data_IF_936071147550
#
_entry.id   IF_936071147550
#
_cell.length_a   1.000
_cell.length_b   1.000
_cell.length_c   1.000
_cell.angle_alpha   90.00
_cell.angle_beta   90.00
_cell.angle_gamma   90.00
#
_symmetry.space_group_name_H-M   'P 1'
#
loop_
_entity.id
_entity.type
_entity.pdbx_description
1 polymer ?
#
# COMPACT_ATOMS: atom_id res chain seq x y z
N UNK A 1 22.93 -19.54 -28.96
CA UNK A 1 23.63 -19.56 -27.90
C UNK A 1 25.42 -20.42 -28.78
N UNK A 2 25.49 -19.43 -29.15
CA UNK A 2 27.12 -20.31 -30.11
C UNK A 2 28.31 -20.18 -28.89
N UNK A 3 29.08 -21.27 -28.09
CA UNK A 3 29.91 -20.72 -27.33
C UNK A 3 30.75 -22.37 -27.05
N UNK A 4 31.79 -22.56 -26.21
CA UNK A 4 32.25 -23.40 -25.56
C UNK A 4 32.62 -23.02 -23.64
N UNK A 5 32.31 -24.02 -23.08
CA UNK A 5 32.21 -24.28 -21.69
C UNK A 5 33.36 -24.82 -21.17
N UNK A 6 34.50 -24.22 -20.37
CA UNK A 6 35.52 -24.53 -20.32
C UNK A 6 35.95 -24.16 -18.81
N UNK A 7 36.25 -25.15 -18.33
CA UNK A 7 36.35 -25.94 -16.59
C UNK A 7 37.91 -24.59 -16.33
N UNK A 8 37.96 -23.69 -15.65
CA UNK A 8 39.16 -23.21 -15.26
C UNK A 8 39.52 -23.87 -13.96
N UNK A 9 41.40 -23.87 -13.69
CA UNK A 9 42.06 -24.60 -12.75
C UNK A 9 41.98 -24.13 -11.88
N UNK A 10 40.82 -23.11 -10.84
CA UNK A 10 40.29 -23.04 -9.86
C UNK A 10 38.73 -23.87 -9.59
N UNK A 11 38.14 -24.47 -10.50
CA UNK A 11 37.30 -25.08 -10.25
C UNK A 11 35.89 -24.09 -10.69
N UNK A 12 36.52 -23.04 -11.08
CA UNK A 12 35.51 -22.30 -11.79
C UNK A 12 34.87 -22.67 -13.19
N UNK A 13 33.58 -22.05 -13.75
CA UNK A 13 33.47 -22.57 -15.28
C UNK A 13 33.40 -21.24 -16.33
N UNK A 14 34.20 -20.80 -17.29
CA UNK A 14 34.60 -19.97 -18.09
C UNK A 14 33.71 -20.12 -19.34
N UNK A 15 32.41 -19.59 -19.85
CA UNK A 15 31.48 -19.57 -21.00
C UNK A 15 32.47 -18.72 -21.99
N UNK A 16 32.94 -19.13 -23.27
CA UNK A 16 33.77 -18.54 -24.32
C UNK A 16 32.69 -18.40 -25.82
N UNK A 17 32.29 -17.49 -25.84
CA UNK A 17 31.20 -17.43 -26.95
C UNK A 17 30.49 -15.70 -27.07
N UNK A 18 29.39 -16.32 -28.59
CA UNK A 18 28.96 -15.15 -28.63
C UNK A 18 27.18 -15.34 -28.04
N UNK A 19 26.69 -14.15 -26.91
CA UNK A 19 25.35 -14.26 -26.41
C UNK A 19 24.83 -13.04 -27.34
N UNK A 20 24.02 -13.14 -28.29
CA UNK A 20 23.65 -12.30 -29.21
C UNK A 20 21.86 -12.08 -28.05
N UNK A 21 22.45 -10.84 -27.70
CA UNK A 21 20.62 -9.93 -26.62
C UNK A 21 20.08 -9.92 -28.12
N UNK A 22 18.76 -10.67 -27.91
CA UNK A 22 17.41 -10.76 -28.62
C UNK A 22 16.58 -10.53 -27.15
N UNK A 23 15.85 -9.33 -26.93
CA UNK A 23 14.65 -9.74 -25.93
C UNK A 23 13.72 -10.20 -26.62
N UNK A 24 13.90 -11.24 -26.05
CA UNK A 24 12.15 -12.43 -26.20
C UNK A 24 11.30 -12.87 -25.36
N UNK A 25 9.91 -12.35 -25.66
CA UNK A 25 8.65 -12.26 -24.89
C UNK A 25 8.24 -14.01 -24.70
N UNK A 26 7.87 -14.10 -24.08
CA UNK A 26 7.86 -16.21 -23.96
C UNK A 26 6.35 -16.01 -23.54
N UNK A 27 5.59 -17.00 -24.16
CA UNK A 27 4.04 -16.97 -23.92
C UNK A 27 3.97 -18.54 -23.47
N UNK A 28 4.77 -19.09 -23.30
CA UNK A 28 4.78 -20.28 -22.22
C UNK A 28 6.12 -20.50 -21.66
N UNK A 29 6.64 -21.57 -20.96
CA UNK A 29 8.40 -22.04 -20.10
C UNK A 29 8.82 -21.92 -21.21
N UNK A 30 10.20 -21.73 -21.55
CA UNK A 30 10.53 -21.94 -22.83
C UNK A 30 11.18 -23.39 -22.59
N UNK A 31 10.89 -24.19 -23.42
CA UNK A 31 11.78 -25.50 -23.57
C UNK A 31 13.14 -26.13 -23.36
N UNK A 32 13.75 -26.66 -22.04
CA UNK A 32 15.26 -26.57 -22.15
C UNK A 32 15.85 -25.47 -21.07
N UNK A 33 14.86 -24.19 -20.61
CA UNK A 33 15.17 -23.64 -19.65
C UNK A 33 15.87 -23.69 -18.38
N UNK A 34 15.27 -24.92 -17.58
CA UNK A 34 15.71 -25.48 -16.59
C UNK A 34 17.56 -26.06 -16.50
N UNK A 35 17.55 -26.67 -17.79
CA UNK A 35 18.71 -27.05 -18.22
C UNK A 35 20.17 -26.55 -18.53
N UNK A 36 19.66 -25.04 -18.39
CA UNK A 36 20.44 -23.64 -19.23
C UNK A 36 20.71 -22.87 -17.54
N UNK A 37 19.49 -22.27 -16.83
CA UNK A 37 19.68 -21.62 -15.56
C UNK A 37 20.11 -22.44 -14.36
N UNK A 38 20.00 -24.00 -14.67
CA UNK A 38 20.10 -24.69 -13.11
C UNK A 38 18.50 -24.81 -12.37
N UNK A 39 18.29 -25.82 -11.31
CA UNK A 39 17.57 -26.56 -11.04
C UNK A 39 16.83 -25.52 -9.83
N UNK A 40 18.08 -24.91 -9.59
CA UNK A 40 17.23 -23.62 -8.05
C UNK A 40 16.92 -22.59 -8.73
N UNK A 41 17.10 -21.61 -10.02
CA UNK A 41 16.88 -20.71 -10.66
C UNK A 41 15.15 -21.51 -11.48
N UNK A 42 15.56 -22.23 -11.70
CA UNK A 42 14.17 -22.92 -12.53
C UNK A 42 13.26 -23.00 -11.63
N UNK A 43 13.33 -23.62 -10.21
CA UNK A 43 12.31 -23.68 -9.44
C UNK A 43 12.37 -22.16 -8.34
N UNK A 44 13.24 -21.47 -8.54
CA UNK A 44 12.11 -19.83 -8.09
C UNK A 44 11.47 -19.52 -9.08
N UNK A 45 11.81 -19.74 -10.39
CA UNK A 45 10.98 -18.91 -11.25
C UNK A 45 9.85 -19.84 -11.54
N UNK A 46 9.61 -21.02 -11.73
CA UNK A 46 8.49 -22.02 -11.34
C UNK A 46 7.60 -21.60 -10.10
N UNK A 47 7.65 -20.81 -9.18
CA UNK A 47 7.01 -20.83 -8.22
C UNK A 47 6.88 -19.05 -8.53
N UNK A 48 7.11 -17.96 -9.21
CA UNK A 48 6.79 -16.83 -9.04
C UNK A 48 5.78 -17.13 -10.44
N UNK A 49 6.02 -17.75 -11.39
CA UNK A 49 4.82 -18.22 -11.83
C UNK A 49 4.03 -18.63 -11.47
N UNK A 50 3.86 -19.41 -10.50
CA UNK A 50 2.37 -20.14 -9.75
C UNK A 50 1.53 -19.18 -8.92
N UNK A 51 2.56 -18.74 -8.29
CA UNK A 51 1.79 -17.26 -7.15
C UNK A 51 1.34 -16.29 -8.21
N UNK A 52 1.93 -15.76 -9.08
CA UNK A 52 1.44 -14.53 -9.70
C UNK A 52 0.97 -14.72 -10.88
N UNK A 53 0.77 -15.86 -11.96
CA UNK A 53 -0.24 -16.20 -12.73
C UNK A 53 0.11 -15.16 -13.87
N UNK A 54 1.66 -15.02 -13.76
CA UNK A 54 2.34 -13.99 -14.76
C UNK A 54 2.59 -14.40 -16.15
N UNK A 55 1.96 -14.64 -17.18
CA UNK A 55 2.05 -14.36 -18.11
C UNK A 55 1.45 -13.23 -19.36
N UNK A 56 2.22 -12.44 -20.15
CA UNK A 56 3.31 -12.80 -20.81
C UNK A 56 4.85 -11.88 -19.85
N UNK A 57 6.11 -12.32 -20.19
CA UNK A 57 7.16 -11.64 -19.16
C UNK A 57 8.42 -12.10 -20.19
N UNK A 58 9.41 -10.86 -19.71
CA UNK A 58 10.65 -10.96 -20.23
C UNK A 58 11.86 -11.11 -19.62
N UNK A 59 12.95 -11.66 -20.14
CA UNK A 59 13.97 -12.80 -19.68
C UNK A 59 15.32 -11.63 -19.89
N UNK A 60 15.67 -11.00 -19.11
CA UNK A 60 17.01 -10.66 -19.69
C UNK A 60 18.29 -11.11 -18.72
N UNK A 61 19.21 -11.32 -19.36
CA UNK A 61 20.31 -12.11 -18.66
C UNK A 61 21.45 -11.38 -18.68
N UNK A 62 21.47 -10.59 -17.81
CA UNK A 62 23.16 -10.12 -17.94
C UNK A 62 23.91 -10.68 -17.15
N UNK A 63 25.43 -10.68 -17.78
CA UNK A 63 26.45 -11.28 -17.27
C UNK A 63 27.02 -10.65 -15.61
N UNK A 64 27.43 -11.56 -15.03
CA UNK A 64 27.22 -11.09 -13.62
C UNK A 64 26.45 -10.30 -12.69
N UNK A 65 25.71 -10.75 -12.31
CA UNK A 65 24.48 -10.87 -11.20
C UNK A 65 23.34 -10.16 -11.83
N UNK A 66 22.21 -10.88 -11.05
CA UNK A 66 20.95 -10.53 -10.83
C UNK A 66 20.25 -11.03 -12.14
N UNK A 67 19.20 -11.80 -12.30
CA UNK A 67 18.27 -12.05 -13.08
C UNK A 67 16.78 -11.24 -12.30
N UNK A 68 16.75 -10.19 -13.23
CA UNK A 68 15.18 -9.20 -12.82
C UNK A 68 14.47 -10.45 -13.63
N UNK A 69 13.31 -10.40 -13.19
CA UNK A 69 11.74 -10.97 -13.86
C UNK A 69 11.25 -9.54 -13.45
N UNK A 70 10.92 -9.12 -14.48
CA UNK A 70 9.54 -7.73 -14.40
C UNK A 70 8.94 -8.53 -15.65
N UNK A 71 7.64 -8.14 -14.80
CA UNK A 71 6.37 -8.60 -15.33
C UNK A 71 5.95 -7.29 -16.63
N UNK A 72 6.02 -7.72 -17.79
CA UNK A 72 5.84 -6.74 -18.69
C UNK A 72 3.94 -6.57 -18.86
N UNK A 73 3.54 -5.34 -18.06
CA UNK A 73 2.42 -5.00 -18.26
C UNK A 73 1.93 -4.98 -19.39
N UNK A 74 0.22 -5.78 -19.52
CA UNK A 74 -0.34 -5.36 -20.54
C UNK A 74 -0.96 -4.44 -21.22
N UNK A 75 -1.37 -4.05 -22.48
CA UNK A 75 -2.71 -2.63 -22.08
C UNK A 75 -3.07 -1.97 -21.38
N UNK A 76 -3.76 -2.96 -21.16
CA UNK A 76 -4.96 -3.05 -20.25
C UNK A 76 -4.62 -2.80 -18.52
N UNK A 77 -3.45 -3.58 -18.22
CA UNK A 77 -2.56 -3.65 -16.57
C UNK A 77 -2.20 -2.20 -16.77
N UNK A 78 -1.05 -1.77 -17.56
CA UNK A 78 -0.64 -0.23 -17.49
C UNK A 78 -1.46 0.84 -17.93
N UNK A 79 -2.84 0.90 -18.23
CA UNK A 79 -4.22 1.37 -18.32
C UNK A 79 -4.67 1.45 -16.99
N UNK A 80 -4.73 0.34 -16.17
CA UNK A 80 -4.95 0.44 -14.68
C UNK A 80 -4.35 1.14 -13.70
N UNK A 81 -3.22 0.66 -14.04
CA UNK A 81 -1.86 1.35 -13.09
C UNK A 81 -1.53 2.85 -13.29
N UNK A 82 -1.97 3.34 -14.05
CA UNK A 82 -1.80 4.96 -15.10
C UNK A 82 -3.61 5.20 -14.41
N UNK A 83 -4.35 4.87 -14.30
CA UNK A 83 -5.66 5.27 -13.65
C UNK A 83 -5.10 5.24 -12.23
N UNK A 84 -4.83 4.05 -11.87
CA UNK A 84 -4.75 4.17 -10.21
C UNK A 84 -3.75 5.17 -9.85
N UNK A 85 -2.74 5.57 -10.38
CA UNK A 85 -1.65 6.87 -10.14
C UNK A 85 -2.79 7.93 -10.35
N UNK A 86 -3.17 8.73 -11.52
CA UNK A 86 -4.21 9.38 -11.45
C UNK A 86 -5.18 9.76 -10.46
N UNK A 87 -5.88 8.45 -9.88
CA UNK A 87 -6.53 8.44 -8.76
C UNK A 87 -5.91 8.99 -7.70
N UNK A 88 -4.58 8.54 -7.37
CA UNK A 88 -3.71 9.21 -6.63
C UNK A 88 -3.87 10.56 -6.16
N UNK A 89 -3.41 11.21 -7.56
CA UNK A 89 -3.09 12.87 -7.58
C UNK A 89 -4.55 13.32 -7.67
N UNK A 90 -5.86 12.81 -7.91
CA UNK A 90 -6.77 13.37 -7.91
C UNK A 90 -7.26 13.47 -6.12
N UNK A 91 -7.06 12.32 -5.27
CA UNK A 91 -7.36 11.97 -3.81
C UNK A 91 -6.38 13.33 -3.25
N UNK A 92 -5.23 13.56 -3.82
CA UNK A 92 -4.42 14.54 -2.99
C UNK A 92 -4.52 15.86 -3.34
N UNK A 93 -5.47 16.34 -4.64
CA UNK A 93 -6.12 17.20 -5.12
C UNK A 93 -7.09 17.76 -4.13
N UNK A 94 -7.75 16.71 -3.73
CA UNK A 94 -9.47 16.46 -3.02
C UNK A 94 -8.97 17.01 -1.58
N UNK A 95 -7.61 16.37 -1.29
CA UNK A 95 -6.61 16.32 0.42
C UNK A 95 -6.39 17.60 0.38
N UNK A 96 -6.10 18.12 -0.22
CA UNK A 96 -5.42 19.90 -0.11
C UNK A 96 -6.57 21.00 -0.29
N UNK A 97 -7.45 20.63 -1.47
CA UNK A 97 -8.63 21.69 -1.52
C UNK A 97 -9.32 21.87 0.10
N UNK A 98 -9.71 20.59 0.43
CA UNK A 98 -10.73 19.93 1.56
C UNK A 98 -10.24 20.23 3.29
N UNK A 99 -8.87 19.84 2.91
CA UNK A 99 -8.17 19.96 4.50
C UNK A 99 -6.76 20.59 4.19
N UNK A 100 -6.82 21.51 3.67
CA UNK A 100 -5.66 22.57 3.35
C UNK A 100 -4.07 21.65 3.15
N UNK A 101 -3.05 22.85 3.04
CA UNK A 101 -1.47 22.02 2.44
C UNK A 101 -0.71 21.01 3.58
N UNK A 102 -0.87 21.59 5.05
CA UNK A 102 -0.04 20.82 6.01
C UNK A 102 -0.32 19.31 5.86
N UNK A 103 -2.59 19.06 6.14
CA UNK A 103 -2.40 17.68 5.86
C UNK A 103 -2.08 16.84 4.67
N UNK A 104 -2.58 17.66 3.70
CA UNK A 104 -2.02 17.31 2.03
C UNK A 104 -0.84 17.02 2.14
N UNK A 105 0.22 17.29 2.51
CA UNK A 105 1.52 17.16 2.65
C UNK A 105 1.55 15.57 3.73
N UNK A 106 1.52 16.13 4.53
CA UNK A 106 1.75 14.47 5.48
C UNK A 106 1.13 13.29 4.88
N UNK A 107 -0.02 13.40 4.45
CA UNK A 107 -0.68 12.22 3.29
C UNK A 107 0.31 11.99 2.17
N UNK A 108 0.81 12.96 1.48
CA UNK A 108 2.10 12.59 0.54
C UNK A 108 3.06 11.79 1.14
N UNK A 109 3.06 12.86 2.35
CA UNK A 109 4.71 11.88 2.77
C UNK A 109 4.76 10.50 2.84
N UNK A 110 3.55 10.22 3.74
CA UNK A 110 3.28 8.71 4.06
C UNK A 110 2.83 8.08 2.75
N UNK A 111 2.17 8.59 1.76
CA UNK A 111 2.23 7.47 0.50
C UNK A 111 3.89 7.36 -0.35
N UNK A 112 4.45 8.74 0.17
CA UNK A 112 6.04 8.44 -0.84
C UNK A 112 7.25 7.30 0.42
N UNK A 113 6.40 7.08 1.23
CA UNK A 113 7.41 5.80 2.03
C UNK A 113 6.36 5.51 2.90
N UNK A 114 5.80 4.58 2.14
CA UNK A 114 4.40 3.24 2.57
C UNK A 114 5.13 1.55 2.08
N UNK A 115 5.65 2.17 1.21
CA UNK A 115 6.16 1.21 0.10
C UNK A 115 7.18 0.13 0.96
N UNK A 116 7.06 -0.78 1.64
CA UNK A 116 8.10 -1.69 2.03
C UNK A 116 8.13 -1.27 3.44
N UNK A 117 7.47 -0.37 4.04
CA UNK A 117 7.33 -0.30 5.70
C UNK A 117 7.47 -1.17 6.19
N UNK A 118 7.55 -1.59 7.79
CA UNK A 118 7.34 -2.64 8.54
C UNK A 118 5.88 -2.07 9.52
N UNK A 119 5.07 -2.98 9.83
CA UNK A 119 4.35 -2.40 10.38
C UNK A 119 4.54 -2.71 12.27
N UNK A 120 4.15 -1.26 12.99
CA UNK A 120 4.39 -1.77 13.97
C UNK A 120 3.36 -2.52 14.85
N UNK A 121 3.33 -2.72 16.09
CA UNK A 121 2.40 -3.30 17.09
C UNK A 121 1.70 -2.40 17.39
N UNK A 122 0.39 -3.27 18.01
CA UNK A 122 -0.63 -2.49 18.35
C UNK A 122 -0.04 -1.99 19.93
N UNK A 123 0.87 -2.57 20.64
CA UNK A 123 0.69 -1.84 21.90
C UNK A 123 1.43 0.01 21.53
N UNK A 124 2.83 -0.45 20.57
CA UNK A 124 3.76 1.27 19.89
C UNK A 124 2.61 1.96 19.69
N UNK A 125 1.87 1.31 18.39
CA UNK A 125 0.79 2.01 17.79
C UNK A 125 -0.05 2.97 18.92
N UNK A 126 -1.00 2.02 19.46
CA UNK A 126 -1.71 2.49 20.35
C UNK A 126 -1.05 3.77 21.53
N UNK A 127 -0.01 3.53 21.99
CA UNK A 127 0.95 4.52 22.78
C UNK A 127 0.86 5.51 22.32
N UNK A 128 1.30 5.50 20.42
CA UNK A 128 1.54 6.43 20.06
C UNK A 128 0.58 7.44 19.34
N UNK A 129 -1.07 6.35 18.94
CA UNK A 129 -1.97 7.38 18.69
C UNK A 129 -2.69 8.09 19.40
N UNK A 130 -2.53 7.88 21.24
CA UNK A 130 -3.58 8.00 22.48
C UNK A 130 -2.41 9.10 22.73
N UNK A 131 -1.45 9.78 22.29
CA UNK A 131 -0.72 11.21 22.29
C UNK A 131 -2.03 12.19 21.46
N UNK A 132 -2.38 11.62 20.69
CA UNK A 132 -3.15 12.76 19.72
C UNK A 132 -4.79 12.18 20.18
N UNK A 133 -5.12 11.19 20.27
CA UNK A 133 -6.87 10.71 20.42
C UNK A 133 -7.26 11.40 22.06
N UNK A 134 -6.10 11.69 22.67
CA UNK A 134 -6.34 12.19 24.33
C UNK A 134 -6.57 13.55 23.96
N UNK A 135 -5.76 14.15 23.26
CA UNK A 135 -5.99 15.93 22.86
C UNK A 135 -7.05 16.49 23.42
N UNK A 136 -7.50 17.50 24.20
CA UNK A 136 -8.72 18.26 24.07
C UNK A 136 -9.15 18.60 22.73
N UNK A 137 -8.01 18.80 22.15
CA UNK A 137 -8.82 20.01 20.81
C UNK A 137 -9.07 18.64 19.81
N UNK A 138 -8.55 17.58 19.96
CA UNK A 138 -9.12 16.60 18.70
C UNK A 138 -10.50 15.74 19.87
N UNK A 139 -11.24 16.54 20.47
CA UNK A 139 -12.94 15.80 21.31
C UNK A 139 -13.80 16.55 20.25
N UNK A 140 -14.73 16.11 19.75
CA UNK A 140 -15.95 16.92 18.86
C UNK A 140 -16.83 16.86 20.18
N UNK A 141 -17.89 18.00 19.64
CA UNK A 141 -18.93 18.24 20.22
C UNK A 141 -20.18 16.89 19.88
N UNK A 142 -21.04 17.20 20.92
CA UNK A 142 -22.32 16.11 20.19
C UNK A 142 -22.41 15.86 18.63
N UNK A 143 -22.76 17.42 18.36
CA UNK A 143 -23.51 17.59 16.83
C UNK A 143 -22.35 16.95 15.85
N UNK A 144 -21.26 17.71 16.18
CA UNK A 144 -19.99 16.86 15.67
C UNK A 144 -20.01 15.71 15.23
N UNK A 145 -19.70 14.57 16.28
CA UNK A 145 -19.94 13.59 16.44
C UNK A 145 -21.08 12.59 15.28
N UNK A 146 -22.20 13.41 16.01
CA UNK A 146 -23.52 13.00 15.33
C UNK A 146 -22.92 13.04 13.51
N UNK A 147 -22.86 14.05 13.36
CA UNK A 147 -22.63 14.33 11.88
C UNK A 147 -21.47 13.03 10.70
N UNK A 148 -20.47 12.99 11.99
CA UNK A 148 -19.30 12.34 11.51
C UNK A 148 -20.19 10.59 11.72
N UNK A 149 -20.69 10.65 12.40
CA UNK A 149 -21.42 8.57 12.43
C UNK A 149 -22.32 9.33 11.19
N UNK A 150 -23.15 10.00 10.82
CA UNK A 150 -24.09 10.04 9.71
C UNK A 150 -23.37 9.71 8.60
N UNK A 151 -22.27 10.11 8.71
CA UNK A 151 -21.30 10.22 7.31
C UNK A 151 -20.68 8.94 6.84
N UNK A 152 -20.49 8.10 8.14
CA UNK A 152 -20.02 6.81 8.28
C UNK A 152 -21.18 6.29 7.93
N UNK A 153 -22.54 6.11 8.42
CA UNK A 153 -23.12 5.50 7.63
C UNK A 153 -23.89 5.59 6.72
N UNK A 154 -23.79 6.87 6.07
CA UNK A 154 -24.06 6.71 4.99
C UNK A 154 -22.96 6.16 3.74
N UNK A 155 -21.47 5.67 4.39
CA UNK A 155 -20.80 5.00 3.44
C UNK A 155 -21.36 4.35 1.85
N UNK A 156 -21.02 4.55 0.93
CA UNK A 156 -21.17 3.30 -0.56
C UNK A 156 -19.91 2.98 -0.09
N UNK A 157 -20.50 1.34 -0.18
CA UNK A 157 -19.94 0.26 0.10
C UNK A 157 -19.13 -0.63 -1.18
N UNK A 158 -19.43 -0.23 -2.78
CA UNK A 158 -18.98 -0.48 -3.81
C UNK A 158 -18.11 1.01 -3.96
N UNK A 159 -18.40 2.11 -4.05
CA UNK A 159 -17.40 2.87 -4.11
C UNK A 159 -16.04 2.71 -3.14
N UNK A 160 -16.52 2.92 -1.98
CA UNK A 160 -15.60 2.13 -0.98
C UNK A 160 -14.42 1.32 -1.52
N UNK A 161 -15.03 0.24 -1.76
CA UNK A 161 -14.11 -0.73 -2.36
C UNK A 161 -13.44 -0.50 -3.62
N UNK A 162 -14.13 0.16 -4.61
CA UNK A 162 -13.53 0.72 -5.72
C UNK A 162 -12.05 1.51 -5.24
N UNK A 163 -11.91 2.44 -4.62
CA UNK A 163 -11.12 3.54 -3.83
C UNK A 163 -9.96 2.48 -3.63
N UNK A 164 -10.07 1.34 -2.70
CA UNK A 164 -9.26 0.38 -1.90
C UNK A 164 -8.64 0.11 -3.08
N UNK A 165 -9.03 -0.48 -4.17
CA UNK A 165 -8.51 -1.72 -5.17
C UNK A 165 -7.91 -0.37 -6.15
N UNK A 166 -8.06 0.96 -6.42
CA UNK A 166 -7.20 1.72 -7.22
C UNK A 166 -6.05 2.64 -6.11
N UNK A 167 -6.18 2.77 -5.17
CA UNK A 167 -4.92 2.75 -4.34
C UNK A 167 -4.20 1.76 -3.68
N UNK A 168 -4.53 1.17 -3.59
CA UNK A 168 -3.80 -0.64 -3.53
C UNK A 168 -2.89 -0.72 -4.44
N UNK A 169 -3.21 -0.64 -5.72
CA UNK A 169 -2.99 -1.03 -6.77
C UNK A 169 -1.74 0.29 -7.04
N UNK A 170 -1.95 1.34 -6.44
CA UNK A 170 -1.27 2.31 -6.78
C UNK A 170 0.14 2.72 -5.91
N UNK A 171 -0.13 1.91 -4.70
CA UNK A 171 1.20 1.52 -3.69
C UNK A 171 1.21 0.01 -3.55
N UNK A 172 1.17 -0.61 -4.83
CA UNK A 172 1.83 -1.98 -5.14
C UNK A 172 1.21 -3.16 -4.54
N UNK A 173 -0.35 -3.05 -4.12
CA UNK A 173 -0.88 -4.33 -3.60
C UNK A 173 -1.88 -4.43 -4.17
N UNK A 174 -1.81 -5.42 -4.75
CA UNK A 174 -2.99 -6.70 -5.91
C UNK A 174 -3.82 -7.58 -4.88
N UNK A 175 -5.04 -7.71 -4.99
CA UNK A 175 -5.81 -8.64 -4.79
C UNK A 175 -6.07 -8.82 -3.23
N UNK A 176 -5.61 -8.01 -2.60
CA UNK A 176 -6.40 -7.83 -0.90
C UNK A 176 -7.85 -7.08 -1.08
N UNK A 177 -8.74 -7.98 0.06
CA UNK A 177 -10.06 -7.45 0.00
C UNK A 177 -10.22 -7.36 1.60
N UNK A 178 -10.81 -5.95 1.94
CA UNK A 178 -10.78 -5.16 3.24
C UNK A 178 -12.25 -5.47 4.22
N UNK A 179 -12.39 -5.53 5.18
CA UNK A 179 -13.66 -5.42 5.89
C UNK A 179 -13.81 -3.89 6.01
N UNK A 180 -14.22 -3.55 5.46
CA UNK A 180 -15.03 -2.43 5.19
C UNK A 180 -16.30 -1.94 6.48
N UNK A 181 -16.80 -2.91 6.45
CA UNK A 181 -17.86 -3.21 7.72
C UNK A 181 -17.01 -2.46 8.80
N UNK A 182 -16.37 -3.71 9.33
CA UNK A 182 -15.40 -3.63 10.87
C UNK A 182 -14.76 -2.72 10.91
N UNK A 183 -14.31 -1.98 9.96
CA UNK A 183 -13.36 -0.67 10.34
C UNK A 183 -14.77 0.77 10.31
N UNK A 184 -15.45 0.47 10.01
CA UNK A 184 -16.72 1.28 10.13
C UNK A 184 -17.52 1.25 11.55
N UNK A 185 -17.64 0.23 11.82
CA UNK A 185 -18.27 -0.10 13.11
C UNK A 185 -17.64 0.58 14.22
N UNK A 186 -15.71 0.05 14.33
CA UNK A 186 -15.11 0.35 15.14
C UNK A 186 -14.99 1.88 15.01
N UNK A 187 -15.07 2.81 13.94
CA UNK A 187 -14.58 3.95 14.02
C UNK A 187 -16.13 4.48 14.53
N UNK A 188 -16.96 4.56 14.39
CA UNK A 188 -18.36 4.83 14.76
C UNK A 188 -18.19 4.42 16.66
N UNK A 189 -17.70 3.50 16.94
CA UNK A 189 -17.74 3.06 18.39
C UNK A 189 -16.28 4.41 19.19
N UNK A 190 -15.51 4.30 18.44
CA UNK A 190 -14.34 4.98 18.67
C UNK A 190 -14.68 6.72 19.20
N UNK A 191 -15.92 6.69 17.99
CA UNK A 191 -16.31 8.61 17.92
C UNK A 191 -17.05 8.27 19.17
N UNK A 192 -17.81 7.56 19.26
CA UNK A 192 -19.27 7.74 20.33
C UNK A 192 -18.95 7.36 21.59
N UNK A 193 -17.55 6.63 21.98
CA UNK A 193 -17.70 6.37 23.08
C UNK A 193 -15.97 6.89 23.47
N UNK A 194 -15.27 7.14 22.75
CA UNK A 194 -13.89 7.35 23.36
C UNK A 194 -12.89 6.65 22.91
N UNK A 195 -13.49 5.13 22.89
CA UNK A 195 -12.81 3.84 23.29
C UNK A 195 -12.41 3.38 21.95
N UNK A 196 -11.00 3.97 21.25
CA UNK A 196 -10.04 3.22 20.08
C UNK A 196 -10.02 2.49 19.79
N UNK A 197 -9.46 1.49 21.00
CA UNK A 197 -8.80 0.01 21.01
C UNK A 197 -9.46 -0.72 19.76
N UNK A 198 -10.65 -1.28 19.62
CA UNK A 198 -11.22 -2.24 18.91
C UNK A 198 -10.86 -1.80 17.83
N UNK A 199 -10.55 -0.43 17.06
CA UNK A 199 -10.51 0.16 15.62
C UNK A 199 -8.96 -0.51 15.78
N UNK A 200 -8.01 0.50 16.03
CA UNK A 200 -6.50 0.25 16.42
C UNK A 200 -6.55 -1.21 16.08
N UNK A 201 -7.33 -2.69 17.28
CA UNK A 201 -6.92 -3.68 17.11
C UNK A 201 -7.36 -4.19 15.48
N UNK A 202 -8.65 -3.74 14.95
CA UNK A 202 -8.50 -3.97 13.45
C UNK A 202 -7.34 -3.60 12.51
N UNK A 203 -7.29 -2.09 12.70
CA UNK A 203 -6.15 -1.73 11.79
C UNK A 203 -4.71 -2.94 12.10
N UNK A 204 -4.17 -3.20 13.11
CA UNK A 204 -3.35 -4.33 13.21
C UNK A 204 -3.64 -5.27 12.84
N UNK A 205 -4.61 -6.14 12.71
CA UNK A 205 -4.89 -7.24 12.13
C UNK A 205 -4.96 -7.27 10.64
N UNK A 206 -5.78 -5.88 9.97
CA UNK A 206 -5.32 -5.47 8.35
C UNK A 206 -4.57 -5.53 7.99
N UNK A 207 -3.14 -4.68 8.56
CA UNK A 207 -1.99 -4.42 8.21
C UNK A 207 -1.03 -5.51 8.09
N UNK A 208 -1.31 -6.69 9.30
CA UNK A 208 -0.38 -7.94 9.61
C UNK A 208 -1.05 -8.51 8.25
N UNK A 209 -2.12 -8.66 8.11
CA UNK A 209 -2.54 -9.31 6.99
C UNK A 209 -2.30 -9.07 5.21
N UNK A 210 -2.45 -7.85 5.39
CA UNK A 210 -2.21 -7.71 3.81
C UNK A 210 -1.23 -6.33 3.62
N UNK A 211 -0.22 -5.94 4.29
CA UNK A 211 1.03 -4.68 4.58
C UNK A 211 0.21 -3.62 4.28
N UNK A 212 1.57 -2.73 4.68
CA UNK A 212 1.34 -1.03 4.98
C UNK A 212 0.30 -0.20 4.26
N UNK A 213 0.33 -1.06 2.78
CA UNK A 213 0.05 -0.18 1.64
C UNK A 213 -1.33 -0.40 1.61
N UNK A 214 -2.05 -1.62 2.33
CA UNK A 214 -3.44 -1.60 2.24
C UNK A 214 -4.14 -0.68 3.06
N UNK A 215 -3.54 -0.80 4.49
CA UNK A 215 -3.88 -0.36 5.73
C UNK A 215 -3.80 1.40 4.97
N UNK A 216 -2.91 2.38 4.20
CA UNK A 216 -2.78 3.19 3.78
C UNK A 216 -3.61 3.58 2.90
N UNK A 217 -4.36 2.96 2.23
CA UNK A 217 -4.88 2.77 0.71
C UNK A 217 -6.55 2.88 1.31
N UNK A 218 -6.90 2.22 2.51
CA UNK A 218 -8.04 1.83 3.08
C UNK A 218 -8.54 3.20 3.90
N UNK A 219 -7.15 3.82 4.80
CA UNK A 219 -7.45 5.01 5.33
C UNK A 219 -7.57 6.11 4.28
N UNK A 220 -6.88 6.02 2.85
CA UNK A 220 -7.52 7.36 1.82
C UNK A 220 -8.82 7.27 1.83
N UNK A 221 -9.37 6.11 1.11
CA UNK A 221 -10.43 5.60 0.59
C UNK A 221 -11.76 5.52 1.63
N UNK A 222 -11.81 5.32 2.93
CA UNK A 222 -12.23 5.42 3.84
C UNK A 222 -12.64 7.44 4.38
N UNK A 223 -11.63 7.50 4.97
CA UNK A 223 -11.76 8.80 6.17
C UNK A 223 -11.67 10.40 4.98
N UNK A 224 -11.11 10.13 3.77
CA UNK A 224 -10.96 11.52 3.38
C UNK A 224 -12.40 12.00 2.50
N UNK A 225 -13.03 10.83 1.53
CA UNK A 225 -13.95 11.89 0.99
C UNK A 225 -15.17 11.71 1.78
N UNK A 226 -15.48 10.80 3.43
CA UNK A 226 -16.32 10.26 3.73
C UNK A 226 -16.94 11.84 4.91
N UNK A 227 -15.90 12.55 5.07
CA UNK A 227 -15.85 13.85 5.82
C UNK A 227 -15.31 15.14 5.33
N UNK A 228 -16.01 15.37 4.18
CA UNK A 228 -15.02 16.02 3.05
C UNK A 228 -16.21 17.37 3.52
N UNK A 229 -17.77 17.29 4.02
CA UNK A 229 -18.60 17.36 3.81
C UNK A 229 -18.65 18.38 5.86
N UNK A 230 -18.19 17.45 6.74
CA UNK A 230 -18.56 17.74 8.18
C UNK A 230 -17.49 18.66 8.12
N UNK A 231 -18.04 19.67 9.21
CA UNK A 231 -17.47 20.81 10.11
C UNK A 231 -16.66 20.26 10.67
N UNK A 232 -16.07 19.62 11.53
CA UNK A 232 -14.99 19.25 12.30
C UNK A 232 -14.41 18.46 11.23
N UNK A 233 -14.16 18.17 9.87
CA UNK A 233 -13.55 17.52 8.89
C UNK A 233 -12.27 17.04 9.16
N UNK A 234 -11.45 18.32 9.21
CA UNK A 234 -9.75 18.69 9.63
C UNK A 234 -9.34 17.58 10.29
N UNK A 235 -10.18 18.27 11.71
CA UNK A 235 -9.94 17.57 13.33
C UNK A 235 -9.72 15.71 12.78
N UNK A 236 -11.53 15.68 12.38
CA UNK A 236 -11.48 14.23 11.93
C UNK A 236 -10.38 13.07 11.03
N UNK A 237 -10.38 14.02 10.10
CA UNK A 237 -9.28 13.14 9.16
C UNK A 237 -8.08 13.13 9.72
N UNK A 238 -7.48 14.36 10.63
CA UNK A 238 -6.29 14.16 11.10
C UNK A 238 -6.29 13.36 12.26
N UNK A 239 -7.13 13.15 13.39
CA UNK A 239 -7.40 12.02 13.93
C UNK A 239 -7.25 10.75 13.34
N UNK A 240 -8.25 10.36 12.32
CA UNK A 240 -7.62 8.97 11.41
C UNK A 240 -6.20 9.08 10.36
N UNK A 241 -5.57 9.82 10.32
CA UNK A 241 -4.50 10.00 9.70
C UNK A 241 -3.79 9.90 10.76
N UNK A 242 -3.76 9.70 11.81
CA UNK A 242 -2.67 9.81 13.13
C UNK A 242 -3.03 8.24 13.54
N UNK A 243 -3.96 7.79 12.86
CA UNK A 243 -4.33 6.22 13.68
C UNK A 243 -3.69 5.36 12.78
N UNK A 244 -3.82 5.93 11.53
CA UNK A 244 -2.70 5.50 10.65
C UNK A 244 -1.53 5.45 10.22
N UNK A 245 -0.49 6.58 10.76
CA UNK A 245 0.61 6.71 10.94
C UNK A 245 1.26 6.40 11.94
N UNK A 246 0.35 6.13 13.27
CA UNK A 246 1.08 4.89 14.24
C UNK A 246 1.50 3.55 14.60
N UNK A 247 0.72 3.17 12.81
CA UNK A 247 1.18 1.36 12.23
C UNK A 247 2.45 1.60 11.65
N UNK A 248 3.01 2.86 11.07
CA UNK A 248 4.33 3.33 10.17
C UNK A 248 5.24 3.95 10.72
N UNK A 249 4.81 5.22 11.35
CA UNK A 249 5.92 6.02 11.96
C UNK A 249 5.51 7.05 12.87
N UNK A 250 6.09 6.74 13.83
CA UNK A 250 5.56 7.95 15.45
C UNK A 250 5.82 9.23 14.83
N UNK A 251 6.90 9.38 14.24
CA UNK A 251 6.69 11.05 14.28
C UNK A 251 5.91 11.71 13.27
N UNK A 252 5.27 10.36 12.42
CA UNK A 252 4.19 11.18 11.50
C UNK A 252 3.02 11.89 12.68
N UNK A 253 2.76 10.83 13.57
CA UNK A 253 1.82 11.11 14.49
C UNK A 253 1.55 12.45 15.46
N UNK A 254 3.25 12.68 15.95
CA UNK A 254 3.78 13.80 16.29
C UNK A 254 3.75 15.37 15.79
N UNK A 255 4.00 14.84 14.71
CA UNK A 255 3.72 15.91 13.03
C UNK A 255 2.11 16.34 13.02
N UNK A 256 1.20 15.74 12.88
CA UNK A 256 -0.24 15.76 12.80
C UNK A 256 -0.76 16.63 14.26
N UNK A 257 -0.36 15.84 15.37
CA UNK A 257 -0.55 16.48 16.57
C UNK A 257 -0.01 18.38 16.79
N UNK A 258 1.24 18.61 16.25
CA UNK A 258 1.55 19.94 16.01
C UNK A 258 1.02 20.76 15.45
N UNK A 259 0.06 20.44 14.24
CA UNK A 259 -0.83 20.86 13.09
C UNK A 259 -1.97 21.15 13.76
N UNK A 260 -2.45 20.51 14.75
CA UNK A 260 -3.88 20.66 15.30
C UNK A 260 -3.50 21.34 16.46
N UNK A 261 -2.29 21.78 17.22
CA UNK A 261 -2.30 21.78 18.17
C UNK A 261 -1.93 23.96 18.37
N UNK A 262 -1.50 24.17 16.79
CA UNK A 262 -1.21 25.29 16.38
C UNK A 262 -2.46 25.83 15.75
#
# INVERSE_FOLDING_TARGET
MQGTLNKAQDGSYQFNGSVSAANHTYDSMPAGFKAAIGEAAANTLQSVFDAHGAMPFEVVIKGETAVTVTKELTPDEKAAYTDAVSFVSTANEQMLQKYGANLSKVAQDMQAEISGKKVRSYAEAMATFEKVSANPAMKLNALDTQAVVDALNALDKATFADNITRLGKAFGVVGKVVQAEAIREKTVSGFQTGDWKPLMLELEAMAVGTGAGILLATSMAFFFPVFASAAAGVVVVALMMAATAAYFDAAKVDEINNLILN
#
